data_IF_587344082930
#
_entry.id   IF_587344082930
#
_cell.length_a   1.000
_cell.length_b   1.000
_cell.length_c   1.000
_cell.angle_alpha   90.00
_cell.angle_beta   90.00
_cell.angle_gamma   90.00
#
_symmetry.space_group_name_H-M   'P 1'
#
loop_
_entity.id
_entity.type
_entity.pdbx_description
1 polymer ?
#
# COMPACT_ATOMS: atom_id res chain seq x y z
N UNK A 1 30.36 12.02 -10.03
CA UNK A 1 30.94 10.90 -10.72
C UNK A 1 30.40 9.53 -10.86
N UNK A 2 29.91 8.83 -11.69
CA UNK A 2 28.69 7.94 -11.14
C UNK A 2 29.59 6.48 -11.00
N UNK A 3 28.98 5.70 -10.31
CA UNK A 3 29.92 4.81 -8.98
C UNK A 3 29.18 3.76 -9.56
N UNK A 4 29.60 2.42 -10.57
CA UNK A 4 29.18 1.42 -10.72
C UNK A 4 30.00 0.13 -9.70
N UNK A 5 29.34 0.69 -8.53
CA UNK A 5 29.43 -0.12 -7.23
C UNK A 5 28.53 -0.82 -6.35
N UNK A 6 28.56 -2.15 -6.19
CA UNK A 6 27.02 -2.34 -5.55
C UNK A 6 27.36 -1.98 -4.37
N UNK A 7 28.01 -1.60 -3.58
CA UNK A 7 28.48 -1.38 -1.93
C UNK A 7 28.02 0.09 -1.49
N UNK A 8 28.15 0.98 -2.74
CA UNK A 8 27.64 2.47 -2.39
C UNK A 8 26.29 2.93 -3.34
N UNK A 9 25.72 1.90 -4.18
CA UNK A 9 24.65 2.27 -4.72
C UNK A 9 23.69 1.46 -3.84
N UNK A 10 23.81 0.04 -2.93
CA UNK A 10 22.87 -0.06 -2.78
C UNK A 10 22.25 0.42 -1.69
N UNK A 11 21.15 0.42 -0.79
CA UNK A 11 20.58 0.38 0.76
C UNK A 11 19.48 -0.39 1.03
N UNK A 12 19.60 -0.46 2.39
CA UNK A 12 18.08 -1.13 3.23
C UNK A 12 17.34 0.35 3.31
N UNK A 13 16.37 0.17 3.50
CA UNK A 13 15.37 1.55 2.94
C UNK A 13 15.53 2.20 4.57
N UNK A 14 16.45 2.75 4.31
CA UNK A 14 16.78 3.83 5.73
C UNK A 14 16.30 4.97 4.99
N UNK A 15 16.55 5.66 4.13
CA UNK A 15 16.30 6.65 3.40
C UNK A 15 15.06 6.62 2.23
N UNK A 16 13.93 6.23 2.89
CA UNK A 16 12.63 6.43 1.88
C UNK A 16 11.76 7.42 1.30
N UNK A 17 11.79 7.90 0.08
CA UNK A 17 11.51 9.08 -0.22
C UNK A 17 9.99 8.81 -0.31
N UNK A 18 9.41 8.02 -0.10
CA UNK A 18 8.07 7.59 0.43
C UNK A 18 7.45 7.18 1.80
N UNK A 19 8.49 7.87 2.77
CA UNK A 19 8.68 7.10 4.47
C UNK A 19 7.30 7.82 4.93
N UNK A 20 6.23 8.56 4.53
CA UNK A 20 5.19 8.98 5.20
C UNK A 20 4.26 7.86 4.44
N UNK A 21 3.94 7.45 2.84
CA UNK A 21 3.57 6.44 2.80
C UNK A 21 3.62 5.04 3.16
N UNK A 22 4.67 4.87 3.46
CA UNK A 22 5.18 3.43 4.29
C UNK A 22 4.75 3.99 5.78
N UNK A 23 5.00 4.79 6.52
CA UNK A 23 4.39 5.23 7.65
C UNK A 23 3.26 4.25 7.90
N UNK A 24 2.24 5.09 7.29
CA UNK A 24 0.54 5.19 6.75
C UNK A 24 0.10 3.60 6.81
N UNK A 25 0.45 2.83 5.61
CA UNK A 25 0.37 2.04 5.19
C UNK A 25 0.88 0.83 5.55
N UNK A 26 2.48 0.98 6.44
CA UNK A 26 2.47 -0.51 6.74
C UNK A 26 3.00 -0.94 8.04
N UNK A 27 3.64 0.34 8.63
CA UNK A 27 4.09 0.80 10.15
C UNK A 27 2.95 0.59 10.73
N UNK A 28 1.99 1.36 10.56
CA UNK A 28 0.71 1.31 11.68
C UNK A 28 0.19 0.08 11.59
N UNK A 29 0.57 -0.45 10.41
CA UNK A 29 -0.54 -1.90 10.86
C UNK A 29 0.24 -3.12 11.03
N UNK A 30 1.58 -2.96 11.84
CA UNK A 30 2.38 -3.87 11.75
C UNK A 30 2.22 -3.77 13.80
N UNK A 31 1.50 -2.99 14.30
CA UNK A 31 1.52 -2.49 15.99
C UNK A 31 0.50 -4.16 16.08
N UNK A 32 1.22 -4.93 17.07
CA UNK A 32 0.76 -5.29 18.20
C UNK A 32 -0.94 -5.52 18.54
N UNK A 33 -0.45 -4.52 19.24
CA UNK A 33 -2.54 -3.64 19.65
C UNK A 33 -3.40 -3.61 18.37
N UNK A 34 -2.80 -2.86 17.19
CA UNK A 34 -3.87 -3.14 16.04
C UNK A 34 -3.92 -4.64 15.21
N UNK A 35 -2.89 -5.38 15.11
CA UNK A 35 -3.43 -6.75 14.81
C UNK A 35 -4.44 -7.29 15.85
N UNK A 36 -4.38 -7.12 16.89
CA UNK A 36 -5.39 -7.90 17.92
C UNK A 36 -6.62 -7.41 17.40
N UNK A 37 -7.03 -5.80 17.72
CA UNK A 37 -7.84 -5.00 17.25
C UNK A 37 -8.72 -5.70 15.99
N UNK A 38 -7.81 -5.67 14.75
CA UNK A 38 -7.81 -6.27 13.40
C UNK A 38 -8.76 -7.85 13.55
N UNK A 39 -8.28 -8.60 14.59
CA UNK A 39 -8.91 -9.73 15.24
C UNK A 39 -10.16 -9.53 15.65
N UNK A 40 -10.62 -9.19 16.52
CA UNK A 40 -11.49 -8.97 17.33
C UNK A 40 -12.40 -8.06 16.35
N UNK A 41 -12.64 -7.33 15.20
CA UNK A 41 -13.14 -6.86 14.34
C UNK A 41 -13.52 -8.07 13.48
N UNK A 42 -12.28 -8.40 12.96
CA UNK A 42 -13.16 -9.46 11.85
C UNK A 42 -13.90 -10.63 12.39
N UNK A 43 -13.68 -11.22 14.17
CA UNK A 43 -14.62 -12.01 14.14
C UNK A 43 -15.66 -11.52 14.71
N UNK A 44 -16.14 -10.26 15.10
CA UNK A 44 -17.56 -9.77 15.10
C UNK A 44 -18.04 -9.57 13.85
N UNK A 45 -17.47 -8.99 12.76
CA UNK A 45 -18.45 -8.67 11.81
C UNK A 45 -18.24 -10.06 10.62
N UNK A 46 -17.38 -11.12 10.92
CA UNK A 46 -17.93 -12.59 10.74
C UNK A 46 -19.00 -13.03 11.26
N UNK A 47 -19.58 -12.68 12.47
CA UNK A 47 -20.59 -13.16 13.15
C UNK A 47 -21.85 -12.64 12.75
N UNK A 48 -21.79 -10.88 12.25
CA UNK A 48 -22.66 -10.57 12.05
C UNK A 48 -23.31 -10.50 10.55
N UNK A 49 -22.21 -11.16 9.44
CA UNK A 49 -22.27 -11.75 8.27
C UNK A 49 -22.89 -12.63 7.67
N UNK A 50 -22.87 -13.57 9.17
CA UNK A 50 -23.09 -15.20 9.11
C UNK A 50 -24.58 -14.87 9.43
N UNK A 51 -24.91 -14.30 10.57
CA UNK A 51 -26.35 -13.62 10.61
C UNK A 51 -27.49 -13.61 9.60
N UNK A 52 -26.37 -12.35 9.03
CA UNK A 52 -27.19 -11.82 8.32
C UNK A 52 -27.98 -12.63 6.75
N UNK A 53 -26.60 -13.25 6.61
CA UNK A 53 -26.57 -14.24 5.71
C UNK A 53 -28.29 -15.37 5.52
N UNK A 54 -27.82 -16.13 6.91
CA UNK A 54 -29.04 -16.85 7.49
C UNK A 54 -30.62 -16.15 7.75
N UNK A 55 -30.28 -14.78 7.94
CA UNK A 55 -31.41 -14.19 7.45
C UNK A 55 -32.23 -13.70 6.17
N UNK A 56 -31.40 -13.46 5.35
CA UNK A 56 -31.54 -13.26 4.38
C UNK A 56 -31.91 -14.67 3.51
N UNK A 57 -31.56 -15.85 4.02
CA UNK A 57 -31.87 -17.26 3.44
C UNK A 57 -33.05 -17.89 3.97
N UNK A 58 -33.87 -17.27 5.52
CA UNK A 58 -34.83 -17.72 6.17
C UNK A 58 -35.95 -17.14 5.71
N UNK A 59 -36.02 -15.55 5.79
CA UNK A 59 -37.19 -14.59 5.36
C UNK A 59 -37.04 -14.25 4.03
N UNK A 60 -36.19 -14.27 3.11
CA UNK A 60 -36.16 -14.06 1.69
C UNK A 60 -37.28 -13.13 0.98
N UNK A 61 -37.25 -11.65 1.25
CA UNK A 61 -37.95 -10.83 0.62
C UNK A 61 -37.21 -9.62 0.18
N UNK A 62 -37.97 -9.60 -1.17
CA UNK A 62 -36.86 -8.52 -2.01
C UNK A 62 -36.53 -6.97 -1.20
N UNK A 63 -37.87 -6.56 -0.34
CA UNK A 63 -37.82 -5.40 -0.19
C UNK A 63 -36.34 -5.62 0.70
N UNK A 64 -36.29 -6.16 1.91
CA UNK A 64 -35.17 -6.80 2.31
C UNK A 64 -34.31 -7.26 2.07
N UNK A 65 -34.08 -7.17 1.26
CA UNK A 65 -32.72 -7.65 0.27
C UNK A 65 -32.32 -6.50 -0.27
N UNK A 66 -33.40 -5.93 -0.91
CA UNK A 66 -32.63 -4.44 -1.59
C UNK A 66 -32.19 -3.66 -0.62
N UNK A 67 -32.86 -3.81 0.72
CA UNK A 67 -32.48 -2.55 1.81
C UNK A 67 -31.23 -3.08 2.16
N UNK A 68 -30.57 -4.13 2.61
CA UNK A 68 -29.37 -4.37 2.77
C UNK A 68 -28.10 -4.54 2.16
N UNK A 69 -28.57 -5.22 1.23
CA UNK A 69 -27.91 -5.72 -0.08
C UNK A 69 -26.61 -5.16 0.13
N UNK A 70 -26.31 -3.55 -0.24
CA UNK A 70 -25.11 -3.05 -0.72
C UNK A 70 -23.66 -3.34 1.14
N UNK A 71 -24.86 -2.55 1.66
CA UNK A 71 -23.76 -2.94 2.71
C UNK A 71 -22.88 -4.67 3.26
N UNK A 72 -24.01 -5.65 3.10
CA UNK A 72 -23.64 -6.75 3.27
C UNK A 72 -22.68 -7.23 1.97
N UNK A 73 -22.74 -6.25 0.36
CA UNK A 73 -21.83 -6.78 -0.38
C UNK A 73 -19.99 -5.42 0.31
N UNK A 74 -20.56 -4.63 0.92
CA UNK A 74 -19.20 -3.64 1.40
C UNK A 74 -18.78 -4.72 2.62
N UNK A 75 -19.36 -5.15 3.39
CA UNK A 75 -18.61 -5.73 4.48
C UNK A 75 -17.81 -6.82 4.18
N UNK A 76 -18.48 -7.56 3.15
CA UNK A 76 -17.39 -8.99 2.18
C UNK A 76 -16.20 -7.92 1.88
N UNK A 77 -16.01 -6.74 1.46
CA UNK A 77 -15.04 -6.40 0.97
C UNK A 77 -14.08 -6.05 2.27
N UNK A 78 -14.72 -5.33 3.57
CA UNK A 78 -14.28 -5.05 4.90
C UNK A 78 -13.18 -6.06 5.41
N UNK A 79 -14.20 -7.17 5.67
CA UNK A 79 -13.68 -8.76 6.05
C UNK A 79 -12.35 -8.85 4.75
N UNK A 80 -12.33 -9.10 3.65
CA UNK A 80 -11.39 -9.05 2.91
C UNK A 80 -10.11 -7.96 3.37
N UNK A 81 -10.30 -6.78 3.66
CA UNK A 81 -8.88 -5.87 3.98
C UNK A 81 -8.56 -6.33 5.03
N UNK A 82 -9.20 -7.11 6.08
CA UNK A 82 -9.15 -7.25 7.71
C UNK A 82 -8.38 -8.42 7.90
N UNK A 83 -8.25 -9.60 6.98
CA UNK A 83 -8.00 -10.78 6.71
C UNK A 83 -6.33 -10.51 5.94
N UNK A 84 -6.76 -9.63 4.94
CA UNK A 84 -5.66 -10.05 3.96
C UNK A 84 -4.56 -8.52 4.30
N UNK A 85 -4.66 -7.49 5.11
CA UNK A 85 -3.79 -6.54 5.67
C UNK A 85 -2.82 -7.29 6.51
N UNK A 86 -3.14 -7.80 7.67
CA UNK A 86 -1.91 -8.33 8.26
C UNK A 86 -0.56 -9.11 7.38
N UNK A 87 -1.30 -9.96 6.73
CA UNK A 87 -0.69 -10.74 5.88
C UNK A 87 0.64 -9.79 4.72
N UNK A 88 -0.30 -8.67 4.28
CA UNK A 88 0.24 -8.13 3.38
C UNK A 88 1.51 -7.22 3.53
N UNK A 89 1.13 -6.44 4.65
CA UNK A 89 1.87 -5.34 5.40
C UNK A 89 3.52 -6.37 5.67
N UNK A 90 3.50 -7.77 6.23
CA UNK A 90 4.82 -8.88 6.44
C UNK A 90 5.35 -8.78 4.72
N UNK A 91 4.52 -9.02 3.97
CA UNK A 91 4.84 -9.28 2.47
C UNK A 91 5.74 -8.72 1.60
N UNK A 92 5.17 -6.80 1.89
CA UNK A 92 5.33 -5.71 1.72
C UNK A 92 6.75 -5.55 2.17
N UNK A 93 7.00 -5.48 3.79
CA UNK A 93 8.10 -5.01 4.32
C UNK A 93 9.35 -6.15 3.97
N UNK A 94 8.75 -7.47 4.01
CA UNK A 94 10.00 -8.77 3.96
C UNK A 94 10.46 -8.43 2.24
N UNK A 95 9.81 -8.41 1.57
CA UNK A 95 10.17 -8.03 -0.20
C UNK A 95 11.15 -6.74 0.11
N UNK A 96 11.41 -5.48 0.80
CA UNK A 96 11.90 -4.53 0.60
C UNK A 96 13.09 -4.55 1.61
N UNK A 97 13.21 -5.72 2.54
CA UNK A 97 14.00 -6.16 3.34
C UNK A 97 14.86 -6.72 2.66
N UNK A 98 14.94 -7.74 1.68
CA UNK A 98 15.62 -8.60 1.17
C UNK A 98 16.07 -8.32 -0.34
N UNK A 99 15.61 -7.37 -0.57
CA UNK A 99 15.56 -6.88 -2.25
C UNK A 99 16.50 -5.45 -2.20
N UNK A 100 17.88 -5.68 -1.82
CA UNK A 100 18.78 -4.33 -2.52
C UNK A 100 17.78 -3.20 -3.36
N UNK A 101 17.51 -2.29 -3.21
CA UNK A 101 17.00 -0.96 -3.84
C UNK A 101 18.49 -0.03 -3.36
N UNK A 102 18.41 0.48 -5.03
CA UNK A 102 19.45 2.00 -5.58
C UNK A 102 19.03 2.96 -4.99
N UNK A 103 20.10 3.81 -4.16
CA UNK A 103 19.96 4.73 -4.13
C UNK A 103 19.50 5.56 -5.01
N UNK A 104 18.47 7.19 -4.59
CA UNK A 104 17.94 7.81 -5.28
C UNK A 104 19.63 8.99 -5.80
N UNK A 105 19.96 8.88 -4.81
CA UNK A 105 20.95 10.06 -5.05
C UNK A 105 22.33 9.75 -5.85
N UNK A 106 21.93 8.38 -6.71
CA UNK A 106 23.18 7.90 -7.52
C UNK A 106 22.64 8.24 -8.89
N UNK A 107 21.51 8.74 -9.01
CA UNK A 107 21.03 9.43 -10.61
C UNK A 107 21.64 10.48 -10.56
N UNK A 108 21.66 11.26 -12.19
CA UNK A 108 21.69 12.96 -12.50
C UNK A 108 20.49 13.36 -11.55
N UNK A 109 20.74 14.87 -11.55
CA UNK A 109 19.76 15.96 -10.97
C UNK A 109 18.49 15.27 -11.67
N UNK A 110 18.31 15.41 -12.81
CA UNK A 110 16.73 15.13 -13.72
C UNK A 110 16.38 14.38 -13.28
N UNK A 111 16.62 12.65 -12.97
CA UNK A 111 16.07 11.48 -12.49
C UNK A 111 16.00 11.99 -11.02
N UNK A 112 16.55 12.25 -10.34
CA UNK A 112 16.68 12.73 -9.05
C UNK A 112 15.22 13.36 -8.64
N UNK A 113 15.51 14.77 -9.05
CA UNK A 113 14.34 15.25 -8.96
C UNK A 113 12.84 15.15 -9.24
N UNK A 114 13.06 14.08 -10.51
CA UNK A 114 11.97 13.58 -10.92
C UNK A 114 11.52 12.49 -9.79
N UNK A 115 11.92 11.87 -9.80
CA UNK A 115 11.38 10.68 -8.72
C UNK A 115 11.03 11.50 -7.59
N UNK A 116 11.74 12.73 -6.81
CA UNK A 116 11.56 13.56 -5.60
C UNK A 116 10.16 14.32 -6.19
N UNK A 117 9.93 14.64 -7.14
CA UNK A 117 8.91 15.72 -7.28
C UNK A 117 7.53 14.06 -7.21
N UNK A 118 7.64 13.34 -7.98
CA UNK A 118 6.61 12.17 -7.61
C UNK A 118 6.36 11.69 -6.02
N UNK A 119 8.05 11.38 -5.87
CA UNK A 119 7.53 11.06 -4.59
C UNK A 119 6.54 11.81 -3.11
N UNK A 120 7.07 12.94 -3.46
CA UNK A 120 6.42 14.53 -2.59
C UNK A 120 5.08 14.31 -2.95
N UNK A 121 4.71 14.33 -3.87
CA UNK A 121 3.26 14.17 -4.52
C UNK A 121 2.61 12.88 -3.98
N UNK A 122 3.13 11.87 -4.42
CA UNK A 122 2.12 10.39 -3.36
C UNK A 122 2.12 10.70 -1.95
N UNK A 123 3.27 11.01 -1.41
CA UNK A 123 3.09 11.33 -0.10
C UNK A 123 2.13 12.83 0.45
N UNK A 124 1.69 13.34 -0.31
CA UNK A 124 0.93 14.58 -0.02
C UNK A 124 -0.56 13.99 -0.79
N UNK A 125 -0.89 12.78 -1.30
CA UNK A 125 -1.89 12.45 -1.99
C UNK A 125 -2.26 11.36 -0.56
N UNK A 126 -1.66 10.88 -0.09
CA UNK A 126 -1.70 9.46 0.71
C UNK A 126 -2.43 10.70 2.40
N UNK A 127 -1.71 11.84 2.51
CA UNK A 127 -1.98 12.89 3.46
C UNK A 127 -3.44 13.19 3.48
N UNK A 128 -3.51 13.49 2.48
CA UNK A 128 -5.03 14.25 1.77
C UNK A 128 -6.07 12.77 2.07
N UNK A 129 -5.78 11.58 1.95
CA UNK A 129 -6.90 10.67 1.55
C UNK A 129 -7.29 10.30 2.67
N UNK A 130 -5.86 10.29 3.81
CA UNK A 130 -6.13 9.64 5.46
C UNK A 130 -7.08 10.31 6.11
N UNK A 131 -6.92 11.87 5.79
CA UNK A 131 -7.81 13.06 6.52
C UNK A 131 -9.14 12.90 5.85
N UNK A 132 -9.32 12.57 4.14
CA UNK A 132 -10.76 12.51 4.14
C UNK A 132 -11.10 11.40 4.44
N UNK A 133 -10.81 10.37 4.84
CA UNK A 133 -11.05 9.17 5.32
C UNK A 133 -11.58 9.14 6.71
N UNK A 134 -10.90 10.05 7.21
CA UNK A 134 -11.08 10.00 9.01
C UNK A 134 -12.27 10.94 8.84
N UNK A 135 -12.40 12.15 8.25
CA UNK A 135 -13.53 12.59 8.17
C UNK A 135 -14.91 11.95 8.41
N UNK A 136 -14.99 11.31 7.01
CA UNK A 136 -15.99 10.23 7.01
C UNK A 136 -16.17 9.40 7.52
N UNK A 137 -15.20 8.82 7.96
CA UNK A 137 -15.24 7.65 9.37
C UNK A 137 -16.03 8.16 10.38
N UNK A 138 -15.63 9.46 10.81
CA UNK A 138 -16.33 10.49 12.11
C UNK A 138 -17.41 10.54 11.69
N UNK A 139 -17.99 11.11 10.28
CA UNK A 139 -19.27 11.02 10.33
C UNK A 139 -20.43 10.21 10.57
N UNK A 140 -19.74 8.64 10.10
CA UNK A 140 -20.45 7.80 10.13
C UNK A 140 -20.39 7.17 11.57
N UNK A 141 -19.73 7.58 11.99
CA UNK A 141 -19.79 7.49 14.46
C UNK A 141 -21.04 8.38 14.64
N UNK A 142 -21.63 9.12 13.96
CA UNK A 142 -22.92 10.12 14.34
C UNK A 142 -24.12 9.50 14.08
N UNK A 143 -24.80 8.86 15.26
CA UNK A 143 -26.05 8.28 15.23
C UNK A 143 -26.64 8.65 14.25
N UNK A 144 -27.69 8.27 13.35
CA UNK A 144 -28.03 8.72 12.42
C UNK A 144 -29.95 7.35 12.80
N UNK A 145 -31.13 8.15 12.95
CA UNK A 145 -32.64 7.75 13.15
C UNK A 145 -32.77 6.48 11.70
N UNK A 146 -31.61 6.10 10.48
CA UNK A 146 -32.25 5.73 9.58
C UNK A 146 -31.50 4.35 9.69
N UNK A 147 -30.43 4.68 10.98
CA UNK A 147 -29.51 3.77 10.56
C UNK A 147 -29.70 2.27 10.51
N UNK A 148 -30.77 1.87 11.35
CA UNK A 148 -31.62 0.97 11.56
C UNK A 148 -32.21 0.26 9.95
N UNK A 149 -32.74 1.24 8.98
CA UNK A 149 -33.02 0.98 7.97
C UNK A 149 -31.70 0.98 6.52
N UNK A 150 -30.83 1.18 6.98
CA UNK A 150 -29.85 0.84 5.88
C UNK A 150 -28.74 -0.22 6.61
N UNK A 151 -28.79 -0.58 8.09
CA UNK A 151 -27.01 -1.14 8.45
C UNK A 151 -28.02 -2.49 9.26
N UNK A 152 -28.01 -3.46 8.66
CA UNK A 152 -28.40 -4.78 9.70
C UNK A 152 -28.25 -4.50 11.41
N UNK A 153 -26.50 -4.67 11.61
CA UNK A 153 -26.40 -4.88 12.75
C UNK A 153 -27.65 -3.81 13.53
N UNK A 154 -27.57 -2.72 13.28
CA UNK A 154 -28.24 -1.91 14.07
C UNK A 154 -29.84 -2.85 14.11
N UNK A 155 -30.77 -2.80 13.04
CA UNK A 155 -31.98 -3.52 13.42
C UNK A 155 -31.73 -4.99 14.31
N UNK A 156 -30.78 -5.49 13.93
CA UNK A 156 -30.52 -6.66 15.28
C UNK A 156 -30.30 -6.32 16.55
N UNK A 157 -29.94 -5.23 16.88
CA UNK A 157 -29.27 -4.49 17.98
C UNK A 157 -30.71 -4.03 18.84
N UNK A 158 -31.25 -3.46 18.08
CA UNK A 158 -33.28 -2.82 18.24
C UNK A 158 -33.66 -3.95 18.59
N UNK A 159 -33.73 -5.47 18.23
CA UNK A 159 -34.60 -6.55 18.84
C UNK A 159 -33.93 -7.01 20.54
N UNK A 160 -32.73 -6.14 20.68
CA UNK A 160 -32.07 -6.69 22.27
C UNK A 160 -32.06 -4.85 22.62
N UNK A 161 -33.38 -4.08 23.45
CA UNK A 161 -33.40 -3.22 23.72
C UNK A 161 -32.30 -2.98 25.15
N UNK A 162 -32.16 -3.77 26.03
CA UNK A 162 -31.53 -3.22 27.21
C UNK A 162 -30.05 -3.16 26.41
N UNK A 163 -29.47 -3.93 25.21
CA UNK A 163 -28.26 -3.22 24.85
C UNK A 163 -28.03 -2.92 23.67
N UNK A 164 -29.50 -2.45 22.96
CA UNK A 164 -29.54 -1.82 21.68
C UNK A 164 -28.41 -0.07 21.88
N UNK A 165 -28.32 0.71 22.85
CA UNK A 165 -26.86 1.61 22.31
C UNK A 165 -26.15 1.53 22.37
N UNK A 166 -25.41 0.14 23.80
CA UNK A 166 -23.86 0.03 24.04
C UNK A 166 -23.11 -0.95 22.80
N UNK A 167 -24.45 -1.67 22.34
CA UNK A 167 -23.90 -2.41 21.20
C UNK A 167 -23.62 -1.61 19.85
N UNK A 168 -24.46 -0.79 19.71
CA UNK A 168 -24.51 0.47 18.77
C UNK A 168 -23.54 1.49 18.60
N UNK A 169 -23.02 1.22 20.11
CA UNK A 169 -21.38 2.48 20.23
C UNK A 169 -20.42 1.50 20.06
N UNK A 170 -20.69 0.59 20.51
CA UNK A 170 -19.57 -0.39 20.32
C UNK A 170 -19.24 -0.40 18.57
N UNK A 171 -20.17 -0.68 18.22
CA UNK A 171 -19.95 -0.82 16.41
C UNK A 171 -19.84 0.58 15.64
N UNK A 172 -20.19 1.23 15.99
CA UNK A 172 -19.58 2.58 15.49
C UNK A 172 -18.14 2.88 16.01
N UNK A 173 -18.04 2.29 16.91
CA UNK A 173 -16.47 3.00 17.53
C UNK A 173 -15.48 1.57 16.65
N UNK A 174 -15.72 1.20 15.56
CA UNK A 174 -14.93 0.26 14.74
C UNK A 174 -14.82 1.23 13.87
N UNK A 175 -15.84 2.68 13.19
CA UNK A 175 -15.60 3.15 11.91
C UNK A 175 -14.42 3.97 11.27
N UNK A 176 -13.81 4.32 12.51
CA UNK A 176 -12.18 4.91 12.24
C UNK A 176 -11.19 4.00 11.65
N UNK A 177 -11.59 2.82 12.57
CA UNK A 177 -10.50 2.01 11.84
C UNK A 177 -10.86 1.46 11.12
N UNK A 178 -11.93 1.46 10.44
CA UNK A 178 -12.36 0.60 9.16
C UNK A 178 -11.69 1.53 8.08
N UNK A 179 -12.41 2.71 8.59
CA UNK A 179 -12.41 4.13 6.93
C UNK A 179 -10.61 3.47 6.35
N UNK A 180 -9.96 3.77 7.23
CA UNK A 180 -8.04 3.53 7.63
C UNK A 180 -7.61 2.23 6.69
N UNK A 181 -8.43 1.09 7.19
CA UNK A 181 -8.13 0.02 7.20
C UNK A 181 -8.73 -0.49 5.45
N UNK A 182 -8.88 0.13 5.58
CA UNK A 182 -10.21 -0.28 4.21
C UNK A 182 -9.15 0.65 2.82
N UNK A 183 -8.64 1.52 2.90
CA UNK A 183 -7.46 2.18 2.14
C UNK A 183 -6.08 1.59 2.16
N UNK A 184 -5.94 0.59 3.09
CA UNK A 184 -4.70 0.22 3.28
C UNK A 184 -4.27 -0.83 1.94
N UNK A 185 -4.92 -1.40 1.86
CA UNK A 185 -4.25 -2.76 0.66
C UNK A 185 -3.86 -1.81 -0.57
N UNK A 186 -4.90 -0.54 -0.86
CA UNK A 186 -4.52 -0.20 -2.33
C UNK A 186 -3.32 0.82 -2.14
N UNK A 187 -2.69 1.27 -0.93
CA UNK A 187 -1.99 1.93 -0.82
C UNK A 187 -0.77 1.16 -0.45
N UNK A 188 -0.60 -0.35 -0.25
CA UNK A 188 0.61 -1.04 -0.06
C UNK A 188 0.71 -1.29 -1.60
N UNK A 189 -0.19 -1.70 -2.70
CA UNK A 189 0.23 -1.67 -4.09
C UNK A 189 0.85 -0.89 -4.67
N UNK A 190 -0.18 0.65 -4.29
CA UNK A 190 0.62 1.92 -4.94
C UNK A 190 2.18 2.28 -4.55
N UNK A 191 2.29 2.02 -2.91
CA UNK A 191 3.69 1.71 -2.88
C UNK A 191 4.28 1.00 -3.34
N UNK A 192 4.43 -0.11 -3.83
CA UNK A 192 5.53 -1.25 -4.56
C UNK A 192 5.60 -1.03 -5.80
N UNK A 193 4.99 -0.29 -6.00
CA UNK A 193 4.52 0.04 -7.82
C UNK A 193 4.99 1.19 -7.98
N UNK A 194 5.24 1.92 -7.40
CA UNK A 194 5.49 3.27 -6.85
C UNK A 194 7.09 3.03 -6.94
N UNK A 195 7.65 2.38 -5.96
CA UNK A 195 9.49 1.94 -5.50
C UNK A 195 10.39 1.40 -6.83
N UNK A 196 8.68 0.14 -8.14
CA UNK A 196 9.53 -0.80 -8.78
C UNK A 196 10.19 0.41 -9.69
N UNK A 197 9.01 1.26 -10.10
CA UNK A 197 8.55 2.75 -11.27
C UNK A 197 9.85 3.06 -11.00
N UNK A 198 10.36 3.88 -9.71
CA UNK A 198 11.97 4.64 -9.08
C UNK A 198 13.29 3.88 -9.66
N UNK A 199 12.99 2.33 -9.71
CA UNK A 199 14.25 1.58 -9.96
C UNK A 199 14.43 1.53 -11.78
N UNK A 200 13.11 1.41 -11.83
CA UNK A 200 13.57 1.53 -13.50
C UNK A 200 13.65 2.76 -13.83
N UNK A 201 13.42 4.18 -13.52
CA UNK A 201 14.41 5.23 -13.49
C UNK A 201 15.67 5.42 -13.42
N UNK A 202 16.04 4.31 -12.79
CA UNK A 202 17.40 4.52 -12.16
C UNK A 202 18.24 3.33 -12.86
N UNK A 203 17.81 2.14 -13.57
CA UNK A 203 18.07 1.25 -14.47
C UNK A 203 18.09 1.68 -15.47
N UNK A 204 17.26 2.52 -16.01
CA UNK A 204 17.33 3.37 -17.57
C UNK A 204 18.53 4.45 -17.56
N UNK A 205 18.64 4.98 -16.57
CA UNK A 205 19.54 6.18 -16.21
C UNK A 205 20.70 5.46 -16.46
N UNK A 206 21.28 4.16 -15.51
CA UNK A 206 22.26 3.44 -15.95
C UNK A 206 22.74 2.98 -17.51
N UNK A 207 22.07 2.43 -17.81
CA UNK A 207 21.97 2.15 -19.09
C UNK A 207 22.10 3.08 -19.79
N UNK A 208 21.25 3.82 -19.73
CA UNK A 208 21.69 5.20 -21.15
C UNK A 208 23.06 5.57 -20.87
N UNK A 209 23.67 6.31 -19.78
CA UNK A 209 25.09 6.26 -19.46
C UNK A 209 25.93 5.20 -19.80
N UNK A 210 25.66 4.21 -20.20
CA UNK A 210 26.86 3.41 -20.04
C UNK A 210 28.18 3.28 -20.79
N UNK A 211 27.90 4.54 -21.79
CA UNK A 211 29.27 4.75 -22.76
C UNK A 211 29.45 6.04 -22.22
N UNK A 212 29.23 6.62 -21.18
CA UNK A 212 29.35 8.22 -20.35
C UNK A 212 31.01 8.14 -19.84
N UNK A 213 31.69 9.10 -20.62
CA UNK A 213 32.90 9.19 -20.74
C UNK A 213 33.96 8.71 -21.86
N UNK A 214 33.62 7.90 -23.31
CA UNK A 214 33.74 7.82 -23.95
C UNK A 214 33.28 8.31 -25.18
N UNK A 215 32.58 9.60 -24.92
CA UNK A 215 31.86 10.51 -25.92
C UNK A 215 32.46 10.82 -27.09
N UNK A 216 33.61 11.23 -26.75
CA UNK A 216 34.86 12.22 -27.60
C UNK A 216 35.67 11.04 -28.53
N UNK A 217 35.33 10.00 -28.34
CA UNK A 217 36.13 8.95 -29.34
C UNK A 217 35.71 8.30 -30.14
N UNK A 218 36.24 8.44 -31.82
CA UNK A 218 35.66 8.15 -32.98
C UNK A 218 35.23 6.56 -32.69
N UNK A 219 33.99 6.29 -33.04
CA UNK A 219 33.30 5.13 -32.86
C UNK A 219 33.92 3.86 -33.31
N UNK A 220 34.49 3.94 -34.42
CA UNK A 220 34.68 3.23 -35.10
C UNK A 220 36.72 2.66 -34.43
N UNK A 221 37.30 3.54 -33.61
CA UNK A 221 38.63 3.24 -33.07
C UNK A 221 37.99 3.12 -31.53
N UNK A 222 36.92 2.95 -30.98
CA UNK A 222 36.24 2.66 -29.71
C UNK A 222 35.98 1.42 -29.82
N UNK A 223 35.62 0.73 -30.26
CA UNK A 223 35.69 -0.69 -30.31
C UNK A 223 36.07 -1.48 -30.18
N UNK A 224 37.57 -0.90 -30.44
CA UNK A 224 38.72 -1.70 -30.36
C UNK A 224 39.52 -1.60 -29.08
N UNK A 225 39.52 -0.11 -28.56
CA UNK A 225 39.79 0.10 -27.35
C UNK A 225 39.82 -0.88 -25.89
N UNK A 226 40.79 -1.62 -25.46
CA UNK A 226 40.66 -2.73 -24.80
C UNK A 226 39.75 -1.85 -23.53
N UNK A 227 40.44 -0.79 -23.26
CA UNK A 227 39.82 -0.01 -21.89
C UNK A 227 38.32 -0.07 -21.84
N UNK A 228 38.07 0.32 -22.79
CA UNK A 228 36.53 0.56 -23.53
C UNK A 228 35.46 -0.53 -23.07
N UNK A 229 36.46 -1.78 -23.55
CA UNK A 229 35.69 -3.10 -23.89
C UNK A 229 35.28 -3.39 -21.99
N UNK A 230 36.85 -3.44 -21.58
CA UNK A 230 36.25 -3.69 -19.81
C UNK A 230 35.66 -2.98 -19.19
N UNK A 231 35.73 -1.83 -19.20
CA UNK A 231 34.71 -0.59 -19.00
C UNK A 231 33.15 -0.75 -18.64
N UNK A 232 32.75 -0.93 -20.23
CA UNK A 232 31.42 -1.29 -20.96
C UNK A 232 31.17 -2.56 -20.16
N UNK A 233 32.31 -4.09 -20.17
CA UNK A 233 31.58 -5.09 -20.05
C UNK A 233 31.03 -5.00 -18.02
N UNK A 234 32.06 -4.27 -17.27
CA UNK A 234 32.10 -4.34 -15.79
C UNK A 234 30.37 -3.32 -15.97
N UNK A 235 30.08 -2.27 -16.20
CA UNK A 235 29.00 -1.86 -16.34
C UNK A 235 27.79 -2.29 -16.80
N UNK A 236 27.46 -3.41 -17.92
CA UNK A 236 26.80 -4.36 -18.31
C UNK A 236 26.40 -5.46 -17.52
N UNK A 237 27.78 -5.80 -16.60
CA UNK A 237 27.60 -6.52 -15.68
C UNK A 237 26.77 -6.27 -14.29
N UNK A 238 27.09 -5.09 -13.74
CA UNK A 238 26.18 -4.49 -12.88
C UNK A 238 24.47 -4.00 -13.23
N UNK A 239 24.51 -3.66 -13.96
CA UNK A 239 22.81 -3.50 -14.97
C UNK A 239 22.54 -4.90 -14.86
N UNK A 240 23.30 -5.91 -15.85
CA UNK A 240 22.64 -7.30 -15.59
C UNK A 240 22.36 -7.97 -14.33
N UNK A 241 22.95 -7.92 -13.34
CA UNK A 241 23.10 -7.99 -11.95
C UNK A 241 21.65 -7.59 -11.29
N UNK A 242 21.48 -6.56 -11.34
CA UNK A 242 20.50 -6.04 -10.95
C UNK A 242 19.10 -5.78 -11.79
N UNK A 243 18.94 -6.16 -13.26
CA UNK A 243 17.91 -6.70 -13.27
C UNK A 243 17.15 -8.46 -13.23
N UNK A 244 18.55 -8.92 -13.03
CA UNK A 244 18.24 -10.65 -12.56
C UNK A 244 17.58 -10.00 -10.47
N UNK A 245 17.93 -9.15 -10.14
CA UNK A 245 17.89 -8.85 -8.72
C UNK A 245 16.34 -8.37 -8.61
N UNK A 246 15.72 -7.67 -9.95
CA UNK A 246 14.40 -6.88 -9.57
C UNK A 246 13.28 -7.65 -10.54
N UNK A 247 13.60 -9.03 -11.11
CA UNK A 247 13.40 -10.21 -12.10
C UNK A 247 13.01 -11.21 -11.19
#
# INVERSE_FOLDING_TARGET
MMKYEEKEVRQVIQNDVLDIYRKISIVAFQNNILKIMLYCIFSALTALEIMQTYMFLNKFEGVYFIRYAPLYVGMSYILLCTATTPYSTNVVDNIFKKIPVWKVDCADDETKEKIKKEAKFLNGFIIFFVILASIIAILHMIPDPDDKNILYPFALFAEIPEWENTLGWCFRSTFPFLGLLMLTPYCQVIYCCSHIKFQMYLFIYYVKNIDKCFEEIDGDKLFYTEDYQKEIEKRLLFCIKHHIECY
#
